data_IF_754714768069
#
_entry.id   IF_754714768069
#
_cell.length_a   1.000
_cell.length_b   1.000
_cell.length_c   1.000
_cell.angle_alpha   90.00
_cell.angle_beta   90.00
_cell.angle_gamma   90.00
#
_symmetry.space_group_name_H-M   'P 1'
#
loop_
_entity.id
_entity.type
_entity.pdbx_description
1 polymer ?
#
# COMPACT_ATOMS: atom_id res chain seq x y z
N UNK A 1 1.94 -18.50 0.74
CA UNK A 1 2.86 -17.37 0.74
C UNK A 1 2.42 -16.45 2.02
N UNK A 2 3.24 -15.83 2.49
CA UNK A 2 2.64 -14.70 3.47
C UNK A 2 2.22 -13.64 3.08
N UNK A 3 1.24 -13.31 3.00
CA UNK A 3 0.55 -11.78 2.81
C UNK A 3 1.35 -11.05 2.96
N UNK A 4 1.38 -9.91 1.80
CA UNK A 4 2.39 -8.33 1.99
C UNK A 4 1.43 -7.73 3.00
N UNK A 5 2.00 -7.55 4.18
CA UNK A 5 1.30 -6.31 4.61
C UNK A 5 2.31 -5.58 5.49
N UNK A 6 1.93 -4.57 5.82
CA UNK A 6 2.59 -3.54 6.31
C UNK A 6 1.51 -2.59 6.97
N UNK A 7 2.28 -2.20 8.42
CA UNK A 7 1.52 -1.39 8.89
C UNK A 7 1.50 -0.25 7.93
N UNK A 8 0.09 0.55 8.40
CA UNK A 8 0.04 2.12 7.96
C UNK A 8 -0.57 2.68 9.21
N UNK A 9 -0.68 4.07 8.45
CA UNK A 9 -1.32 5.25 9.38
C UNK A 9 -2.29 4.69 10.13
N UNK A 10 -2.56 5.16 11.32
CA UNK A 10 -3.49 4.89 12.11
C UNK A 10 -4.67 5.74 11.59
N UNK A 11 -6.02 4.90 11.24
CA UNK A 11 -7.20 5.80 11.50
C UNK A 11 -7.26 7.32 11.49
N UNK A 12 -7.73 7.96 11.11
CA UNK A 12 -7.48 9.93 11.49
C UNK A 12 -8.14 10.26 13.00
N UNK A 13 -9.99 9.38 12.73
CA UNK A 13 -11.10 9.85 13.68
C UNK A 13 -10.71 9.07 15.27
N UNK A 14 -10.46 7.72 14.79
CA UNK A 14 -10.41 6.64 15.85
C UNK A 14 -8.84 6.71 16.46
N UNK A 15 -8.06 6.70 16.01
CA UNK A 15 -6.57 6.35 16.32
C UNK A 15 -6.38 4.65 16.04
N UNK A 16 -7.55 3.77 15.44
CA UNK A 16 -7.53 2.53 15.42
C UNK A 16 -6.16 2.13 14.57
N UNK A 17 -5.29 1.37 14.84
CA UNK A 17 -4.73 0.42 14.13
C UNK A 17 -4.90 0.42 12.87
N UNK A 18 -4.37 0.22 11.63
CA UNK A 18 -4.08 -0.20 10.21
C UNK A 18 -3.04 -0.73 9.54
N UNK A 19 -3.75 -1.60 8.75
CA UNK A 19 -2.38 -2.68 7.84
C UNK A 19 -2.82 -2.32 6.64
N UNK A 20 -2.19 -1.90 5.12
CA UNK A 20 -2.28 -2.22 4.01
C UNK A 20 -1.43 -3.80 3.60
N UNK A 21 -2.46 -4.35 3.15
CA UNK A 21 -2.42 -5.52 2.40
C UNK A 21 -2.27 -5.48 1.34
N UNK A 22 -1.34 -6.14 0.55
CA UNK A 22 -1.49 -6.68 -0.84
C UNK A 22 -2.45 -7.32 -1.82
N UNK A 23 -3.19 -6.30 -2.44
CA UNK A 23 -4.64 -7.08 -3.21
C UNK A 23 -4.31 -7.36 -4.32
N UNK A 24 -3.62 -6.66 -5.18
CA UNK A 24 -3.03 -6.97 -6.56
C UNK A 24 -2.14 -6.11 -6.94
N UNK A 25 -1.52 -6.48 -8.09
CA UNK A 25 -0.17 -5.94 -8.65
C UNK A 25 -0.50 -6.40 -10.27
N UNK A 26 -0.65 -5.42 -11.05
CA UNK A 26 -0.75 -5.59 -12.61
C UNK A 26 0.21 -4.92 -13.22
N UNK A 27 0.85 -4.94 -14.40
CA UNK A 27 1.67 -4.33 -15.60
C UNK A 27 0.62 -4.71 -16.60
N UNK A 28 0.10 -3.75 -16.94
CA UNK A 28 -0.41 -3.42 -18.29
C UNK A 28 -0.10 -3.36 -19.90
N UNK A 29 -0.79 -3.79 -20.79
CA UNK A 29 0.04 -3.70 -22.32
C UNK A 29 0.81 -2.41 -22.20
N UNK A 30 0.59 -1.33 -22.22
CA UNK A 30 1.25 -0.16 -22.00
C UNK A 30 2.38 0.34 -20.93
N UNK A 31 2.51 -0.95 -20.06
CA UNK A 31 3.11 -0.75 -18.95
C UNK A 31 2.97 -0.06 -18.04
N UNK A 32 1.64 0.39 -17.89
CA UNK A 32 0.79 1.49 -16.55
C UNK A 32 1.05 -0.10 -15.95
N UNK A 33 1.43 0.72 -14.25
CA UNK A 33 1.43 -0.41 -13.18
C UNK A 33 -0.21 0.35 -12.79
N UNK A 34 -0.68 -0.59 -11.87
CA UNK A 34 -1.85 -0.91 -11.08
C UNK A 34 -1.44 -1.66 -9.62
N UNK A 35 -1.77 -0.87 -8.74
CA UNK A 35 -1.82 -1.35 -7.73
C UNK A 35 -2.95 -1.14 -6.71
N UNK A 36 -3.30 -2.44 -5.93
CA UNK A 36 -4.58 -2.90 -5.47
C UNK A 36 -4.20 -2.61 -3.76
N UNK A 37 -4.23 -2.17 -2.85
CA UNK A 37 -3.95 -2.38 -1.51
C UNK A 37 -5.56 -2.82 -0.84
N UNK A 38 -5.57 -3.61 -0.24
CA UNK A 38 -6.39 -3.57 0.77
C UNK A 38 -6.23 -2.82 2.36
N UNK A 39 -6.70 -2.35 2.85
CA UNK A 39 -6.68 -1.67 4.08
C UNK A 39 -7.32 -2.10 5.26
N UNK A 40 -6.95 -2.98 6.26
CA UNK A 40 -7.92 -3.78 7.24
C UNK A 40 -7.74 -3.17 8.30
N UNK A 41 -8.69 -2.83 9.48
CA UNK A 41 -8.73 -2.00 10.61
C UNK A 41 -8.29 -3.05 11.75
N UNK A 42 -7.70 -2.94 12.46
CA UNK A 42 -6.96 -4.10 13.37
C UNK A 42 -7.71 -3.61 14.90
N UNK A 43 -8.12 -4.15 15.63
CA UNK A 43 -8.22 -4.32 16.81
C UNK A 43 -7.24 -4.18 17.84
N UNK A 44 -7.07 -2.66 18.71
CA UNK A 44 -5.63 -2.44 19.74
C UNK A 44 -5.30 -3.48 20.17
N UNK A 45 -5.58 -4.19 21.06
CA UNK A 45 -5.56 -5.08 22.08
C UNK A 45 -5.12 -6.83 21.36
N UNK A 46 -6.10 -6.94 20.53
CA UNK A 46 -6.19 -7.86 19.92
C UNK A 46 -4.73 -8.12 18.66
N UNK A 47 -4.73 -7.39 17.95
CA UNK A 47 -4.16 -6.74 16.41
C UNK A 47 -4.98 -7.76 15.19
N UNK A 48 -5.79 -7.96 15.62
CA UNK A 48 -6.89 -9.16 14.81
C UNK A 48 -7.75 -7.93 14.33
N UNK A 49 -8.33 -8.27 12.84
CA UNK A 49 -9.18 -7.34 12.49
C UNK A 49 -10.22 -7.19 13.04
N UNK A 50 -10.82 -6.11 13.17
CA UNK A 50 -12.10 -5.52 13.80
C UNK A 50 -13.09 -6.09 13.19
N UNK A 51 -13.32 -6.57 12.39
CA UNK A 51 -14.60 -7.48 11.19
C UNK A 51 -14.82 -8.66 12.53
N UNK A 52 -13.69 -9.44 12.65
CA UNK A 52 -14.03 -10.70 13.48
C UNK A 52 -14.63 -10.29 14.59
N UNK A 53 -14.02 -9.39 15.86
CA UNK A 53 -14.63 -8.44 17.06
C UNK A 53 -15.86 -8.76 16.81
N UNK A 54 -15.94 -8.18 15.81
CA UNK A 54 -17.59 -7.38 15.69
C UNK A 54 -18.50 -8.59 15.67
N UNK A 55 -17.88 -9.77 14.92
CA UNK A 55 -18.92 -11.19 14.43
C UNK A 55 -19.26 -11.41 15.92
N UNK A 56 -17.92 -11.92 16.44
CA UNK A 56 -17.77 -12.61 18.15
C UNK A 56 -18.35 -12.22 19.13
N UNK A 57 -18.63 -10.49 18.89
CA UNK A 57 -19.64 -10.14 20.52
C UNK A 57 -20.88 -10.55 20.79
N UNK A 58 -21.07 -11.05 21.34
CA UNK A 58 -22.69 -11.29 21.92
C UNK A 58 -23.64 -10.47 22.11
N UNK A 59 -22.63 -9.39 22.90
CA UNK A 59 -23.23 -8.48 23.13
C UNK A 59 -24.10 -6.84 22.27
N UNK A 60 -23.63 -7.28 20.82
CA UNK A 60 -24.37 -6.85 19.94
C UNK A 60 -25.59 -7.22 19.47
N UNK A 61 -26.72 -6.31 18.96
CA UNK A 61 -27.29 -6.61 18.26
C UNK A 61 -27.18 -6.88 16.75
N UNK A 62 -28.04 -7.98 16.19
CA UNK A 62 -27.82 -7.74 14.77
C UNK A 62 -28.00 -6.44 13.90
N UNK A 63 -28.55 -5.49 14.19
CA UNK A 63 -28.70 -3.79 13.59
C UNK A 63 -27.10 -2.99 14.10
N UNK A 64 -27.32 -3.55 14.93
CA UNK A 64 -25.14 -3.06 15.72
C UNK A 64 -24.19 -3.30 14.98
N UNK A 65 -24.01 -4.82 14.54
CA UNK A 65 -23.48 -6.22 13.83
C UNK A 65 -23.39 -5.24 12.77
N UNK A 66 -24.47 -5.25 11.90
CA UNK A 66 -24.34 -4.88 10.62
C UNK A 66 -24.07 -3.48 10.39
N UNK A 67 -24.38 -2.52 11.30
CA UNK A 67 -23.75 -1.06 11.40
C UNK A 67 -22.28 -1.08 11.29
N UNK A 68 -21.81 -1.66 12.24
CA UNK A 68 -20.28 -2.10 12.93
C UNK A 68 -19.71 -2.30 11.45
N UNK A 69 -19.90 -3.34 11.00
CA UNK A 69 -19.45 -4.20 9.98
C UNK A 69 -19.57 -3.36 8.66
N UNK A 70 -20.19 -2.84 7.99
CA UNK A 70 -20.04 -1.64 7.09
C UNK A 70 -19.71 -0.50 7.26
N UNK A 71 -19.09 0.20 8.61
CA UNK A 71 -18.14 1.06 9.24
C UNK A 71 -16.68 0.76 8.78
N UNK A 72 -16.53 -0.25 9.15
CA UNK A 72 -15.01 -1.12 9.54
C UNK A 72 -15.08 -1.81 8.37
N UNK A 73 -15.51 -2.05 7.24
CA UNK A 73 -15.57 -3.18 5.84
C UNK A 73 -13.97 -2.79 5.29
N UNK A 74 -13.23 -3.89 5.18
CA UNK A 74 -12.07 -3.50 4.24
C UNK A 74 -12.05 -2.66 3.07
N UNK A 75 -11.33 -1.64 3.13
CA UNK A 75 -11.29 -0.50 1.90
C UNK A 75 -10.51 -1.03 0.84
N UNK A 76 -10.87 -1.11 -0.66
CA UNK A 76 -9.47 -1.38 -1.50
C UNK A 76 -9.02 -0.15 -2.38
N UNK A 77 -7.99 0.25 -1.82
CA UNK A 77 -7.38 1.15 -2.67
C UNK A 77 -6.82 1.18 -3.96
N UNK A 78 -6.63 1.72 -5.07
CA UNK A 78 -5.99 1.35 -6.26
C UNK A 78 -5.57 2.74 -6.44
N UNK A 79 -4.53 2.18 -7.04
CA UNK A 79 -3.25 3.41 -7.31
C UNK A 79 -2.91 3.03 -8.70
N UNK A 80 -2.47 3.82 -9.76
CA UNK A 80 -2.30 3.61 -10.59
C UNK A 80 -0.90 4.77 -11.11
N UNK A 81 0.05 4.18 -11.96
CA UNK A 81 1.39 5.29 -12.44
C UNK A 81 0.82 6.01 -13.75
N UNK A 82 -0.36 6.14 -14.23
CA UNK A 82 -1.14 6.74 -15.33
C UNK A 82 -1.42 8.20 -14.95
N UNK A 83 -0.57 9.41 -15.51
CA UNK A 83 -1.01 11.06 -15.27
C UNK A 83 -0.58 10.95 -14.18
N UNK A 84 0.81 10.08 -13.39
CA UNK A 84 1.14 10.41 -12.36
C UNK A 84 2.87 10.84 -12.59
N UNK A 85 3.57 11.96 -12.15
CA UNK A 85 4.93 12.32 -12.12
C UNK A 85 5.75 12.07 -10.78
N UNK A 86 7.09 11.98 -11.10
CA UNK A 86 7.93 11.83 -9.50
C UNK A 86 9.13 12.99 -9.84
N UNK A 87 9.70 13.24 -8.71
CA UNK A 87 10.75 14.16 -8.63
C UNK A 87 12.32 12.91 -8.65
N UNK A 88 13.19 13.49 -8.98
CA UNK A 88 14.45 12.67 -9.10
C UNK A 88 14.70 11.45 -7.83
N UNK A 89 14.19 11.74 -6.59
CA UNK A 89 14.33 10.18 -5.42
C UNK A 89 12.69 9.83 -5.46
N UNK A 90 12.65 9.79 -6.54
CA UNK A 90 10.97 8.55 -6.79
C UNK A 90 9.47 9.17 -6.01
N UNK A 91 9.33 10.40 -5.35
CA UNK A 91 8.43 10.97 -4.73
C UNK A 91 7.41 11.81 -5.42
N UNK A 92 6.27 11.22 -5.82
CA UNK A 92 4.72 11.85 -6.50
C UNK A 92 5.05 13.51 -6.11
N UNK A 93 5.07 13.82 -7.68
CA UNK A 93 4.89 15.13 -7.46
C UNK A 93 3.57 15.74 -8.18
N UNK A 94 2.86 16.97 -8.17
CA UNK A 94 1.78 17.62 -9.18
C UNK A 94 2.77 17.31 -10.68
N UNK A 95 1.59 17.35 -11.33
CA UNK A 95 2.25 17.71 -12.84
C UNK A 95 2.70 18.93 -13.19
N UNK A 96 2.53 20.08 -12.22
CA UNK A 96 2.38 21.58 -12.32
C UNK A 96 4.44 21.23 -11.57
N UNK A 97 4.79 20.45 -10.96
CA UNK A 97 5.97 20.69 -10.32
C UNK A 97 6.94 21.62 -10.75
N UNK A 98 7.10 22.77 -10.09
CA UNK A 98 8.90 23.61 -10.54
C UNK A 98 9.90 22.64 -10.70
N UNK A 99 10.41 21.59 -10.00
CA UNK A 99 11.74 21.40 -10.21
C UNK A 99 11.26 19.98 -11.77
N UNK A 100 12.50 19.17 -11.76
CA UNK A 100 12.91 18.45 -12.82
C UNK A 100 11.64 17.30 -12.35
N UNK A 101 11.23 17.14 -13.24
CA UNK A 101 10.09 15.55 -12.85
C UNK A 101 10.22 14.70 -13.82
N UNK A 102 9.78 13.50 -14.01
CA UNK A 102 9.67 12.71 -14.71
C UNK A 102 8.27 11.79 -14.75
N UNK A 103 7.57 10.95 -15.72
CA UNK A 103 6.19 10.36 -15.60
C UNK A 103 6.80 8.92 -14.61
N UNK A 104 5.64 8.58 -13.50
CA UNK A 104 6.08 7.63 -12.76
C UNK A 104 6.26 6.32 -13.15
N UNK A 105 6.09 5.91 -14.73
CA UNK A 105 6.27 4.94 -15.23
C UNK A 105 7.28 4.75 -15.94
N UNK A 106 8.03 6.02 -16.39
CA UNK A 106 9.39 6.23 -16.27
C UNK A 106 10.26 5.99 -15.77
N UNK A 107 10.41 6.41 -14.59
CA UNK A 107 11.09 6.11 -13.47
C UNK A 107 10.92 4.99 -12.97
N UNK A 108 9.85 3.86 -13.09
CA UNK A 108 9.39 2.68 -12.73
C UNK A 108 10.64 1.64 -13.48
N UNK A 109 10.59 2.20 -14.89
CA UNK A 109 11.40 1.41 -15.78
C UNK A 109 12.51 1.63 -16.09
N UNK A 110 13.12 2.95 -15.23
CA UNK A 110 14.92 2.96 -14.81
C UNK A 110 15.42 2.48 -13.31
N UNK A 111 14.74 2.23 -12.85
CA UNK A 111 14.82 1.34 -11.89
C UNK A 111 16.15 0.41 -12.12
N UNK A 112 17.13 0.18 -11.84
CA UNK A 112 18.29 -0.60 -12.21
C UNK A 112 18.20 -1.43 -10.54
N UNK A 113 19.33 -2.65 -10.93
CA UNK A 113 19.77 -3.58 -9.31
C UNK A 113 20.93 -2.11 -8.51
N UNK A 114 21.18 -1.53 -9.38
CA UNK A 114 21.83 -0.62 -8.53
C UNK A 114 21.72 0.56 -8.06
N UNK A 115 20.20 0.99 -8.80
CA UNK A 115 19.07 2.12 -7.93
C UNK A 115 19.10 1.50 -6.36
N UNK A 116 18.30 -0.12 -7.06
CA UNK A 116 17.90 -0.17 -5.53
C UNK A 116 19.09 -0.97 -4.74
N UNK A 117 20.32 -1.13 -4.39
CA UNK A 117 21.16 -1.10 -4.10
C UNK A 117 21.52 -0.08 -3.04
N UNK A 118 21.64 1.26 -3.95
CA UNK A 118 21.53 2.93 -3.63
C UNK A 118 20.82 3.12 -3.03
N UNK A 119 19.38 2.40 -2.55
CA UNK A 119 18.45 2.44 -1.59
C UNK A 119 18.55 2.10 -0.77
N UNK A 120 19.28 1.24 -0.27
CA UNK A 120 19.50 0.35 1.08
C UNK A 120 18.91 -1.16 1.08
N UNK A 121 18.84 -1.09 -0.32
CA UNK A 121 17.99 -2.71 -0.73
C UNK A 121 19.48 -3.67 -0.86
N UNK A 122 19.29 -4.67 0.04
CA UNK A 122 20.24 -5.64 0.57
C UNK A 122 19.81 -6.38 -0.18
N UNK A 123 20.41 -6.30 -2.15
CA UNK A 123 20.31 -7.18 -2.78
C UNK A 123 22.13 -8.11 -3.33
N UNK A 124 21.86 -8.87 -3.65
CA UNK A 124 22.83 -10.29 -3.82
C UNK A 124 22.77 -11.23 -5.21
N UNK A 125 23.50 -11.75 -5.65
CA UNK A 125 23.60 -12.57 -6.60
C UNK A 125 22.53 -13.74 -6.68
N UNK A 126 21.79 -13.99 -4.91
CA UNK A 126 21.06 -15.17 -4.89
C UNK A 126 20.07 -14.25 -4.57
N UNK A 127 19.40 -13.10 -4.61
CA UNK A 127 17.95 -12.68 -4.46
C UNK A 127 17.59 -12.90 -5.40
N UNK A 128 16.49 -12.94 -5.23
CA UNK A 128 15.33 -13.70 -6.62
C UNK A 128 14.71 -12.43 -6.99
N UNK A 129 14.17 -12.72 -8.18
CA UNK A 129 12.94 -11.70 -9.39
C UNK A 129 12.02 -11.08 -8.23
N UNK A 130 11.55 -12.18 -7.52
CA UNK A 130 10.00 -12.68 -7.00
C UNK A 130 10.61 -11.57 -5.63
N UNK A 131 11.53 -11.36 -5.00
CA UNK A 131 11.84 -11.03 -4.00
C UNK A 131 12.00 -9.57 -4.14
N UNK A 132 12.76 -9.13 -5.52
CA UNK A 132 13.19 -7.37 -5.59
C UNK A 132 11.24 -6.91 -5.90
N UNK A 133 10.57 -8.06 -6.37
CA UNK A 133 9.15 -7.29 -6.57
C UNK A 133 8.66 -7.19 -5.31
N UNK A 134 8.80 -7.96 -4.94
CA UNK A 134 8.12 -7.70 -3.41
C UNK A 134 8.67 -6.80 -2.47
N UNK A 135 9.46 -6.24 -2.31
CA UNK A 135 10.18 -5.35 -1.55
C UNK A 135 9.82 -4.18 -2.47
N UNK A 136 9.33 -4.13 -3.68
CA UNK A 136 9.19 -2.78 -4.28
C UNK A 136 7.80 -2.85 -4.37
N UNK A 137 6.91 -3.60 -3.98
CA UNK A 137 5.10 -3.49 -3.10
C UNK A 137 5.27 -2.96 -2.43
N UNK A 138 5.72 -3.50 -1.71
CA UNK A 138 5.84 -2.89 -0.18
C UNK A 138 6.53 -1.78 0.52
N UNK A 139 7.84 -1.08 -0.79
CA UNK A 139 7.85 -0.02 -0.46
C UNK A 139 6.66 0.88 -1.19
N UNK A 140 6.09 0.74 -2.10
CA UNK A 140 5.00 1.28 -2.64
C UNK A 140 3.86 1.69 -1.65
N UNK A 141 3.46 0.65 -1.06
CA UNK A 141 2.94 0.81 0.01
C UNK A 141 3.07 2.19 1.67
N UNK A 142 3.98 1.25 1.35
CA UNK A 142 4.86 3.01 2.64
C UNK A 142 4.41 4.30 1.76
N UNK A 143 4.95 4.28 0.71
CA UNK A 143 4.98 5.45 0.03
C UNK A 143 3.77 6.42 -0.07
N UNK A 144 2.82 5.16 -0.60
CA UNK A 144 1.36 5.87 -0.88
C UNK A 144 0.24 6.29 0.82
N UNK A 145 1.21 5.22 1.88
CA UNK A 145 0.64 5.66 2.97
C UNK A 145 1.56 7.42 3.93
N UNK A 146 2.63 7.73 3.31
CA UNK A 146 3.11 8.54 4.23
C UNK A 146 2.55 9.51 2.95
N UNK A 147 2.00 9.23 1.99
CA UNK A 147 0.96 10.84 1.34
C UNK A 147 -0.16 11.02 1.98
N UNK A 148 -0.92 10.28 3.06
CA UNK A 148 -2.33 10.43 3.31
C UNK A 148 -3.17 9.26 1.92
N UNK A 149 -2.43 9.06 1.28
CA UNK A 149 -2.94 8.17 0.38
C UNK A 149 -3.76 6.92 0.22
N UNK A 150 -3.86 6.20 1.77
CA UNK A 150 -4.09 5.09 2.84
C UNK A 150 -4.75 5.31 3.87
#
# INVERSE_FOLDING_TARGET
MNAIHNHISSEAITGLSRIGEHENFVITRDLNMVQQVRIITLDASSGLPITEQILADESLTSDQKKAALQRYADQIVTRQTDGSYVDFQGRVVPADYEGESISQRDFFQSITLGSLKQMGVAINDSTSVASLIYLLIQREIANIDSRGGL
#
